data_IF_447603378287
#
_entry.id   IF_447603378287
#
_cell.length_a   1.000
_cell.length_b   1.000
_cell.length_c   1.000
_cell.angle_alpha   90.00
_cell.angle_beta   90.00
_cell.angle_gamma   90.00
#
_symmetry.space_group_name_H-M   'P 1'
#
loop_
_entity.id
_entity.type
_entity.pdbx_description
1 polymer ?
#
# COMPACT_ATOMS: atom_id res chain seq x y z
N UNK A 1 11.64 41.56 -0.67
CA UNK A 1 10.78 40.88 -1.46
C UNK A 1 10.66 39.75 -1.45
N UNK A 2 11.22 38.77 -0.55
CA UNK A 2 10.60 37.56 -0.20
C UNK A 2 9.57 36.97 0.35
N UNK A 3 9.24 38.54 1.25
CA UNK A 3 7.80 38.14 2.74
C UNK A 3 6.36 39.02 1.82
N UNK A 4 6.67 39.26 0.66
CA UNK A 4 5.62 40.35 0.03
C UNK A 4 5.13 38.90 -1.00
N UNK A 5 6.40 37.97 -1.41
CA UNK A 5 6.00 37.23 -2.45
C UNK A 5 4.96 36.29 -1.71
N UNK A 6 5.50 35.30 -0.51
CA UNK A 6 4.74 34.96 0.51
C UNK A 6 3.75 35.15 0.33
N UNK A 7 3.37 36.33 0.99
CA UNK A 7 1.98 36.84 1.73
C UNK A 7 0.93 37.05 0.12
N UNK A 8 1.39 37.19 -0.73
CA UNK A 8 0.53 37.05 -1.67
C UNK A 8 0.65 35.76 -2.43
N UNK A 9 1.27 34.79 -2.50
CA UNK A 9 0.86 33.29 -2.73
C UNK A 9 -0.42 33.13 -1.65
N UNK A 10 -0.55 33.19 -0.63
CA UNK A 10 -1.50 32.84 0.77
C UNK A 10 -2.70 33.56 0.42
N UNK A 11 -2.84 34.98 0.28
CA UNK A 11 -3.78 35.82 -0.51
C UNK A 11 -4.39 35.11 -1.66
N UNK A 12 -3.96 34.64 -2.66
CA UNK A 12 -4.16 34.12 -4.06
C UNK A 12 -4.95 32.88 -3.31
N UNK A 13 -4.76 32.25 -2.43
CA UNK A 13 -5.79 31.03 -1.50
C UNK A 13 -4.77 29.95 -1.66
N UNK A 14 -3.30 29.85 -1.49
CA UNK A 14 -2.61 28.66 -0.89
C UNK A 14 -2.80 28.80 0.67
N UNK A 15 -3.34 26.87 0.25
CA UNK A 15 -3.48 26.44 2.04
C UNK A 15 -2.25 26.41 2.68
N UNK A 16 -1.42 26.55 1.98
CA UNK A 16 0.24 26.20 2.85
C UNK A 16 1.81 26.95 1.81
N UNK A 17 2.50 27.29 2.44
CA UNK A 17 3.68 28.06 2.17
C UNK A 17 5.05 27.50 2.44
N UNK A 18 6.50 27.33 2.28
CA UNK A 18 7.16 26.90 2.91
C UNK A 18 8.02 28.93 2.42
N UNK A 19 8.74 28.88 3.35
CA UNK A 19 9.70 29.99 3.48
C UNK A 19 11.10 30.11 4.40
N UNK A 20 12.03 31.13 3.93
CA UNK A 20 13.17 30.85 4.73
C UNK A 20 13.37 32.72 5.62
N UNK A 21 13.80 32.39 6.52
CA UNK A 21 13.94 34.17 7.20
C UNK A 21 15.41 34.60 6.49
N UNK A 22 16.35 33.72 5.92
CA UNK A 22 17.28 34.56 5.13
C UNK A 22 17.81 33.43 3.95
N UNK A 23 18.97 34.26 2.88
CA UNK A 23 18.52 33.43 1.81
C UNK A 23 19.06 31.85 2.01
N UNK A 24 18.49 31.03 2.04
CA UNK A 24 19.77 29.54 1.80
C UNK A 24 20.15 28.83 1.05
N UNK A 25 20.84 27.66 1.87
CA UNK A 25 21.92 27.30 0.67
C UNK A 25 21.24 26.34 -0.25
N UNK A 26 21.45 26.13 -1.42
CA UNK A 26 20.82 24.97 -2.43
C UNK A 26 20.08 23.84 -1.73
N UNK A 27 21.08 23.17 -0.59
CA UNK A 27 21.42 21.97 -0.43
C UNK A 27 20.44 21.91 0.61
N UNK A 28 19.75 23.32 1.17
CA UNK A 28 18.78 23.35 2.41
C UNK A 28 17.10 23.49 1.90
N UNK A 29 17.50 24.09 0.64
CA UNK A 29 16.10 23.83 0.20
C UNK A 29 14.94 22.39 0.04
N UNK A 30 13.74 22.58 0.75
CA UNK A 30 13.02 21.23 0.82
C UNK A 30 12.76 20.58 -0.80
N UNK A 31 12.83 19.25 -1.01
CA UNK A 31 12.74 18.54 -1.76
C UNK A 31 11.17 18.78 -2.01
N UNK A 32 10.80 19.52 -3.55
CA UNK A 32 9.48 19.54 -3.85
C UNK A 32 9.10 18.30 -4.07
N UNK A 33 9.75 17.33 -4.50
CA UNK A 33 9.22 15.84 -4.93
C UNK A 33 8.93 15.08 -3.50
N UNK A 34 9.51 14.83 -2.42
CA UNK A 34 8.97 14.30 -0.78
C UNK A 34 8.27 14.94 -0.57
N UNK A 35 7.84 16.16 -0.48
CA UNK A 35 6.59 17.22 -0.49
C UNK A 35 5.51 16.67 -0.92
N UNK A 36 5.58 16.74 -2.17
CA UNK A 36 4.34 16.38 -3.01
C UNK A 36 4.24 14.92 -3.05
N UNK A 37 5.01 13.88 -2.88
CA UNK A 37 4.93 12.47 -2.57
C UNK A 37 3.86 12.42 -1.11
N UNK A 38 4.51 12.40 -0.19
CA UNK A 38 4.54 12.84 1.24
C UNK A 38 3.10 13.45 1.32
N UNK A 39 2.29 14.49 1.02
CA UNK A 39 0.91 15.09 0.65
C UNK A 39 0.36 14.14 0.61
N UNK A 40 0.15 13.88 -0.92
CA UNK A 40 -0.73 13.14 -1.65
C UNK A 40 -0.73 11.77 -1.20
N UNK A 41 0.05 11.43 -0.55
CA UNK A 41 -0.06 10.47 -0.03
C UNK A 41 -0.47 10.47 2.01
N UNK A 42 -1.03 11.16 1.62
CA UNK A 42 -2.19 11.42 2.88
C UNK A 42 -1.52 11.39 4.46
N UNK A 43 -0.14 12.31 4.26
CA UNK A 43 0.19 12.82 5.60
C UNK A 43 -0.46 13.99 5.20
N UNK A 44 -0.49 14.86 6.71
CA UNK A 44 -0.73 16.47 6.56
C UNK A 44 0.47 17.40 6.61
N UNK A 45 0.05 18.74 6.33
CA UNK A 45 0.70 20.02 6.18
C UNK A 45 2.08 19.53 6.68
N UNK A 46 2.25 19.64 8.19
CA UNK A 46 3.02 19.58 8.73
C UNK A 46 4.04 18.86 8.88
N UNK A 47 3.71 16.63 8.69
CA UNK A 47 4.45 16.36 8.32
C UNK A 47 5.36 15.61 6.80
N UNK A 48 4.08 16.31 5.93
CA UNK A 48 4.95 16.65 4.73
C UNK A 48 6.06 17.57 4.29
N UNK A 49 5.32 18.96 5.33
CA UNK A 49 7.31 19.68 5.13
C UNK A 49 7.89 18.86 5.88
N UNK A 50 7.73 18.38 7.12
CA UNK A 50 9.11 18.10 8.09
C UNK A 50 9.85 16.48 7.28
N UNK A 51 9.30 15.69 6.46
CA UNK A 51 9.61 14.96 5.58
C UNK A 51 10.65 15.61 4.55
N UNK A 52 10.12 16.63 3.87
CA UNK A 52 10.91 17.48 2.74
C UNK A 52 12.05 18.14 3.31
N UNK A 53 12.40 18.02 4.44
CA UNK A 53 13.25 19.39 4.86
C UNK A 53 14.79 18.89 5.08
N UNK A 54 15.09 18.93 4.79
CA UNK A 54 16.82 18.64 4.48
C UNK A 54 17.41 18.71 5.56
N UNK A 55 16.89 20.31 6.51
CA UNK A 55 17.84 20.34 7.56
C UNK A 55 16.80 21.17 8.43
N UNK A 56 17.12 19.89 9.58
CA UNK A 56 15.57 20.55 10.84
C UNK A 56 16.55 21.62 11.53
N UNK A 57 15.43 22.40 12.04
CA UNK A 57 15.73 23.47 12.87
C UNK A 57 16.71 24.51 12.44
N UNK A 58 16.14 24.69 11.13
CA UNK A 58 17.00 25.63 10.37
C UNK A 58 16.26 26.77 10.01
N UNK A 59 16.42 27.92 9.13
CA UNK A 59 15.95 29.44 8.97
C UNK A 59 14.95 28.87 8.11
N UNK A 60 14.27 27.76 7.81
CA UNK A 60 12.95 27.46 7.61
C UNK A 60 11.75 27.28 7.93
N UNK A 61 11.09 28.22 7.60
CA UNK A 61 9.49 28.79 8.14
C UNK A 61 8.12 28.06 7.36
N UNK A 62 7.15 27.19 8.00
CA UNK A 62 6.31 26.62 7.47
C UNK A 62 4.83 27.57 7.52
N UNK A 63 4.35 28.57 6.91
CA UNK A 63 2.94 29.16 7.21
C UNK A 63 1.86 28.39 6.98
N UNK A 64 0.65 27.56 7.50
CA UNK A 64 0.00 27.17 7.07
C UNK A 64 -0.94 26.42 8.41
N UNK A 65 -2.60 25.62 8.21
CA UNK A 65 -3.02 25.08 9.26
C UNK A 65 -1.65 23.71 8.95
N UNK A 66 -1.26 23.41 10.37
CA UNK A 66 -0.16 22.22 10.48
C UNK A 66 -1.22 21.12 10.21
N UNK A 67 -2.46 20.93 10.23
CA UNK A 67 -3.42 19.29 10.35
C UNK A 67 -3.92 19.71 8.55
N UNK A 68 -4.30 20.32 8.21
CA UNK A 68 -4.42 20.65 6.53
C UNK A 68 -4.22 18.77 6.30
N UNK A 69 -4.96 18.13 5.62
CA UNK A 69 -4.66 16.76 4.84
C UNK A 69 -5.98 16.64 4.08
N UNK A 70 -5.81 17.34 3.02
CA UNK A 70 -7.14 16.92 1.59
C UNK A 70 -7.28 15.55 1.28
N UNK A 71 -6.25 14.65 1.33
CA UNK A 71 -5.88 13.52 1.24
C UNK A 71 -6.28 12.76 1.58
N UNK A 72 -6.20 12.57 3.46
CA UNK A 72 -6.23 11.56 4.26
C UNK A 72 -7.55 10.96 3.51
N UNK A 73 -8.85 11.30 2.94
CA UNK A 73 -9.75 10.22 3.29
C UNK A 73 -9.98 9.21 1.59
N UNK A 74 -8.85 9.85 0.52
CA UNK A 74 -8.26 8.95 -0.17
C UNK A 74 -7.51 7.61 -0.32
N UNK A 75 -6.54 8.25 0.85
CA UNK A 75 -6.11 6.94 0.93
C UNK A 75 -6.19 5.78 1.69
N UNK A 76 -6.14 4.67 0.89
CA UNK A 76 -6.04 3.46 1.51
C UNK A 76 -4.70 2.98 2.11
N UNK A 77 -4.45 1.58 3.10
CA UNK A 77 -3.65 0.89 3.30
C UNK A 77 -3.65 -0.59 3.68
N UNK A 78 -3.59 -1.29 2.69
CA UNK A 78 -3.73 -2.78 3.13
C UNK A 78 -2.98 -3.28 3.67
N UNK A 79 -3.40 -4.37 4.50
CA UNK A 79 -2.56 -5.11 5.35
C UNK A 79 -2.86 -6.58 5.31
N UNK A 80 -1.75 -7.46 4.52
CA UNK A 80 -2.30 -8.80 4.45
C UNK A 80 -1.67 -9.37 5.82
N UNK A 81 -3.07 -9.71 6.66
CA UNK A 81 -2.51 -10.43 8.14
C UNK A 81 -2.07 -12.01 8.09
N UNK A 82 -2.86 -12.73 7.49
CA UNK A 82 -2.63 -14.06 7.36
C UNK A 82 -3.36 -14.88 6.16
N UNK A 83 -2.41 -15.69 5.67
CA UNK A 83 -2.87 -16.74 4.22
C UNK A 83 -2.72 -17.91 4.62
N UNK A 84 -3.63 -19.26 4.54
CA UNK A 84 -3.97 -20.47 4.98
C UNK A 84 -4.16 -21.09 3.97
N UNK A 85 -3.79 -22.32 3.91
CA UNK A 85 -4.91 -23.28 3.08
C UNK A 85 -5.89 -24.11 4.08
N UNK A 86 -7.05 -24.05 3.39
CA UNK A 86 -7.64 -24.57 4.01
C UNK A 86 -7.65 -25.96 4.25
N UNK A 87 -7.44 -27.03 3.40
CA UNK A 87 -7.30 -28.24 2.76
C UNK A 87 -5.58 -28.29 2.08
N UNK A 88 -5.49 -29.26 2.05
CA UNK A 88 -3.79 -29.97 1.28
C UNK A 88 -4.50 -29.69 -0.30
N UNK A 89 -3.41 -29.17 -0.19
CA UNK A 89 -2.99 -28.89 -1.85
C UNK A 89 -2.63 -30.04 -2.77
N UNK A 90 -3.83 -30.42 -4.12
CA UNK A 90 -3.31 -31.26 -4.83
C UNK A 90 -3.13 -31.00 -5.67
N UNK A 91 -1.89 -31.39 -6.80
CA UNK A 91 -1.47 -31.14 -8.45
C UNK A 91 -2.79 -31.36 -9.15
N UNK A 92 -2.61 -30.26 -9.85
CA UNK A 92 -3.24 -30.02 -10.69
C UNK A 92 -5.30 -30.35 -10.15
N UNK A 93 -5.22 -29.34 -9.14
CA UNK A 93 -6.70 -29.54 -8.56
C UNK A 93 -7.00 -28.41 -7.95
N UNK A 94 -8.44 -27.56 -7.81
CA UNK A 94 -8.16 -26.39 -7.02
C UNK A 94 -8.34 -26.82 -6.04
N UNK A 95 -7.90 -26.02 -4.89
CA UNK A 95 -7.59 -26.36 -3.86
C UNK A 95 -7.55 -24.90 -3.03
N UNK A 96 -8.62 -24.67 -2.08
CA UNK A 96 -9.07 -23.45 -0.97
C UNK A 96 -7.90 -22.71 -0.70
N UNK A 97 -7.56 -21.46 -0.44
CA UNK A 97 -6.73 -20.75 0.67
C UNK A 97 -7.63 -20.08 1.14
N UNK A 98 -7.49 -19.43 2.34
CA UNK A 98 -8.10 -18.66 2.68
C UNK A 98 -7.10 -17.21 3.14
N UNK A 99 -7.29 -15.54 2.88
CA UNK A 99 -6.81 -15.01 2.92
C UNK A 99 -7.48 -13.92 4.06
N UNK A 100 -6.81 -13.56 5.08
CA UNK A 100 -7.15 -12.19 6.04
C UNK A 100 -6.48 -11.40 5.88
N UNK A 101 -7.14 -10.23 5.33
CA UNK A 101 -6.77 -8.94 4.35
C UNK A 101 -7.44 -7.78 5.29
N UNK A 102 -7.59 -6.84 5.81
CA UNK A 102 -8.04 -5.82 6.36
C UNK A 102 -7.15 -3.89 5.42
N UNK A 103 -8.05 -3.19 5.14
CA UNK A 103 -7.51 -2.08 4.83
C UNK A 103 -7.65 -1.02 6.40
N UNK A 104 -6.93 -0.78 6.59
CA UNK A 104 -6.45 0.62 7.56
C UNK A 104 -6.36 2.05 7.54
N UNK A 105 -6.41 1.74 6.08
CA UNK A 105 -6.31 3.48 5.84
C UNK A 105 -8.14 4.08 5.68
N UNK A 106 -8.06 5.12 5.66
CA UNK A 106 -9.49 5.98 5.65
C UNK A 106 -10.23 5.73 4.66
N UNK A 107 -9.42 5.69 2.93
CA UNK A 107 -9.72 5.24 1.40
C UNK A 107 -10.15 3.63 1.22
N UNK A 108 -11.22 3.59 0.27
CA UNK A 108 -11.85 2.30 0.03
C UNK A 108 -10.23 1.78 -0.95
N UNK A 109 -10.19 0.52 -1.05
CA UNK A 109 -8.74 0.43 -1.43
C UNK A 109 -9.61 -0.17 -2.82
N UNK A 110 -8.97 0.13 -4.09
CA UNK A 110 -9.17 -0.24 -5.19
C UNK A 110 -8.01 -1.32 -6.10
N UNK A 111 -7.99 -2.54 -5.98
CA UNK A 111 -6.70 -3.03 -6.61
C UNK A 111 -6.75 -4.72 -7.08
N UNK A 112 -5.58 -5.14 -7.50
CA UNK A 112 -5.54 -6.65 -7.91
C UNK A 112 -5.01 -7.42 -6.71
N UNK A 113 -6.06 -8.26 -6.34
CA UNK A 113 -5.03 -9.30 -4.92
C UNK A 113 -4.63 -10.46 -5.97
N UNK A 114 -3.04 -10.66 -5.98
CA UNK A 114 -2.14 -11.71 -6.74
C UNK A 114 -1.91 -12.93 -5.52
N UNK A 115 -2.20 -14.26 -6.53
CA UNK A 115 -1.20 -15.00 -5.95
C UNK A 115 -0.04 -15.47 -7.12
N UNK A 116 0.93 -15.68 -6.80
CA UNK A 116 2.15 -15.95 -7.48
C UNK A 116 2.79 -17.20 -7.12
N UNK A 117 3.35 -18.21 -7.54
CA UNK A 117 4.46 -18.96 -7.58
C UNK A 117 5.70 -18.26 -7.67
N UNK A 118 6.39 -18.00 -6.41
CA UNK A 118 7.86 -17.88 -5.88
C UNK A 118 8.78 -18.10 -7.45
N UNK A 119 8.76 -19.18 -7.15
CA UNK A 119 9.68 -20.04 -7.91
C UNK A 119 9.92 -20.16 -9.69
N UNK A 120 8.72 -19.96 -10.09
CA UNK A 120 8.37 -19.87 -11.68
C UNK A 120 7.91 -18.16 -12.01
N UNK A 121 7.62 -17.60 -11.05
CA UNK A 121 6.90 -16.10 -10.97
C UNK A 121 5.76 -16.26 -11.98
N UNK A 122 5.01 -17.27 -11.91
CA UNK A 122 4.06 -17.52 -12.59
C UNK A 122 2.76 -16.87 -11.39
N UNK A 123 1.73 -15.97 -12.02
CA UNK A 123 0.40 -15.92 -11.81
C UNK A 123 -0.33 -16.63 -11.57
N UNK A 124 -1.09 -17.36 -10.30
CA UNK A 124 -1.85 -18.33 -10.06
C UNK A 124 -3.13 -17.71 -10.21
N UNK A 125 -2.98 -16.92 -9.38
CA UNK A 125 -4.35 -16.06 -9.32
C UNK A 125 -4.26 -14.35 -9.24
N UNK A 126 -5.04 -14.04 -10.30
CA UNK A 126 -5.30 -12.58 -10.44
C UNK A 126 -6.43 -12.25 -10.59
N UNK A 127 -7.27 -11.63 -9.27
CA UNK A 127 -8.80 -11.37 -8.80
C UNK A 127 -8.97 -9.51 -8.31
N UNK A 128 -8.90 -8.53 -9.62
CA UNK A 128 -9.67 -7.53 -8.92
C UNK A 128 -10.75 -7.34 -8.05
N UNK A 129 -10.45 -6.34 -7.42
CA UNK A 129 -11.56 -6.29 -5.90
C UNK A 129 -11.38 -4.73 -5.59
N UNK A 130 -12.41 -4.57 -4.75
CA UNK A 130 -12.48 -3.50 -3.56
C UNK A 130 -12.64 -3.57 -2.16
N UNK A 131 -11.70 -2.87 -1.25
CA UNK A 131 -11.93 -2.98 0.23
C UNK A 131 -12.27 -1.82 0.98
N UNK A 132 -13.53 -1.91 1.20
CA UNK A 132 -14.07 -0.84 1.86
C UNK A 132 -12.93 -0.26 2.94
N UNK A 133 -12.62 1.06 3.39
CA UNK A 133 -12.29 1.65 4.35
C UNK A 133 -12.33 1.08 5.51
N UNK A 134 -11.83 0.55 6.78
CA UNK A 134 -11.86 -0.69 7.88
C UNK A 134 -11.40 0.83 8.96
N UNK A 135 -11.40 1.92 9.03
CA UNK A 135 -10.46 2.77 9.80
C UNK A 135 -11.12 2.97 11.46
N UNK A 136 -12.29 2.57 11.55
CA UNK A 136 -13.13 2.45 12.88
C UNK A 136 -13.34 1.45 13.60
N UNK A 137 -13.05 0.11 13.14
CA UNK A 137 -13.02 -1.20 14.04
C UNK A 137 -12.30 -2.57 13.11
N UNK A 138 -11.40 -2.33 12.21
CA UNK A 138 -10.12 -3.06 11.78
C UNK A 138 -11.28 -4.06 11.19
N UNK A 139 -11.93 -3.90 10.18
CA UNK A 139 -12.80 -4.62 9.42
C UNK A 139 -11.95 -5.71 8.63
N UNK A 140 -11.84 -6.86 9.39
CA UNK A 140 -10.99 -8.08 8.68
C UNK A 140 -11.94 -8.27 7.12
N UNK A 141 -11.31 -8.69 6.40
CA UNK A 141 -11.95 -9.43 5.16
C UNK A 141 -11.59 -10.91 5.03
N UNK A 142 -12.03 -12.16 5.34
CA UNK A 142 -11.61 -13.40 4.89
C UNK A 142 -12.29 -13.40 3.08
N UNK A 143 -11.33 -13.45 2.75
CA UNK A 143 -11.39 -14.21 1.02
C UNK A 143 -11.02 -15.58 0.59
N UNK A 144 -11.74 -16.25 0.23
CA UNK A 144 -11.76 -17.76 -0.21
C UNK A 144 -11.44 -17.29 -1.97
N UNK A 145 -10.18 -18.15 -2.19
CA UNK A 145 -9.46 -18.04 -3.32
C UNK A 145 -8.96 -19.56 -3.69
N UNK A 146 -9.02 -20.09 -5.10
CA UNK A 146 -8.47 -21.11 -5.26
C UNK A 146 -7.76 -20.62 -6.42
N UNK A 147 -6.43 -21.97 -6.12
CA UNK A 147 -5.25 -21.98 -6.29
C UNK A 147 -5.02 -23.42 -7.06
N UNK A 148 -4.46 -23.42 -8.35
CA UNK A 148 -4.00 -24.72 -8.82
C UNK A 148 -2.15 -24.77 -8.28
N UNK A 149 -1.91 -25.67 -8.14
CA UNK A 149 -0.66 -25.51 -8.25
C UNK A 149 -0.36 -26.89 -9.24
N UNK A 150 0.76 -26.71 -10.26
CA UNK A 150 1.54 -27.97 -11.19
C UNK A 150 3.05 -28.67 -10.48
N UNK A 151 2.89 -28.47 -9.56
CA UNK A 151 4.39 -29.03 -8.99
C UNK A 151 3.95 -29.90 -7.48
N UNK A 152 4.45 -30.94 -7.56
CA UNK A 152 4.49 -31.53 -5.65
C UNK A 152 5.60 -31.54 -4.97
N UNK A 153 5.25 -31.12 -4.07
CA UNK A 153 6.00 -31.13 -2.84
C UNK A 153 5.82 -29.77 -2.55
N UNK A 154 7.39 -29.09 -1.67
CA UNK A 154 6.91 -27.69 -1.40
C UNK A 154 7.05 -26.84 -2.31
N UNK A 155 5.80 -26.07 -1.96
CA UNK A 155 5.54 -24.81 -3.23
C UNK A 155 5.43 -23.11 -1.77
N UNK A 156 6.17 -22.25 -2.62
CA UNK A 156 6.46 -20.92 -2.28
C UNK A 156 5.57 -20.35 -2.75
N UNK A 157 4.49 -19.76 -2.25
CA UNK A 157 3.68 -18.63 -2.76
C UNK A 157 3.60 -17.34 -2.19
N UNK A 158 3.43 -16.27 -2.84
CA UNK A 158 3.50 -15.44 -2.51
C UNK A 158 1.81 -14.49 -2.90
N UNK A 159 1.46 -14.33 -1.58
CA UNK A 159 0.10 -13.34 -2.10
C UNK A 159 0.39 -11.86 -1.79
N UNK A 160 -0.06 -10.94 -2.61
CA UNK A 160 0.71 -9.49 -3.23
C UNK A 160 -1.08 -8.53 -3.38
N UNK A 161 -1.13 -7.48 -2.68
CA UNK A 161 -2.00 -6.74 -2.97
C UNK A 161 -1.30 -5.99 -4.08
N UNK A 162 -1.81 -5.12 -5.52
CA UNK A 162 -1.50 -3.85 -6.21
C UNK A 162 -2.66 -2.73 -6.29
N UNK A 163 -2.51 -1.80 -6.00
CA UNK A 163 -3.54 -0.98 -6.22
C UNK A 163 -3.37 -0.66 -7.53
N UNK A 164 -4.41 -0.40 -8.10
CA UNK A 164 -4.64 0.09 -9.69
C UNK A 164 -5.15 1.47 -10.05
N UNK A 165 -4.99 2.35 -8.76
CA UNK A 165 -5.22 3.82 -8.97
C UNK A 165 -4.35 4.65 -8.27
N UNK A 166 -4.04 5.77 -9.42
CA UNK A 166 -2.76 6.53 -9.05
C UNK A 166 -3.60 7.78 -8.03
N UNK A 167 -4.73 7.90 -8.32
CA UNK A 167 -5.80 8.68 -7.49
C UNK A 167 -6.19 8.18 -6.48
N UNK A 168 -5.38 7.19 -5.37
CA UNK A 168 -6.05 6.24 -4.52
C UNK A 168 -4.89 5.69 -3.98
N UNK A 169 -4.05 6.11 -3.67
CA UNK A 169 -2.15 5.82 -3.25
C UNK A 169 -2.76 4.76 -2.41
N UNK A 170 -1.81 4.15 -2.02
CA UNK A 170 -1.15 3.12 -0.94
C UNK A 170 -0.68 3.74 -0.27
N UNK A 171 -1.01 4.05 1.51
CA UNK A 171 0.06 4.08 2.13
C UNK A 171 1.60 3.83 2.61
N UNK A 172 0.97 2.50 2.64
CA UNK A 172 2.29 1.44 2.94
C UNK A 172 2.08 0.58 1.99
N UNK A 173 3.27 -0.04 1.50
CA UNK A 173 3.40 -1.13 0.38
C UNK A 173 3.91 -2.43 1.01
N UNK A 174 4.65 -2.33 2.13
CA UNK A 174 5.70 -3.52 2.65
C UNK A 174 4.94 -4.46 3.59
N UNK A 175 3.34 -3.91 3.91
CA UNK A 175 2.48 -4.69 4.34
C UNK A 175 1.21 -5.53 3.30
N UNK A 176 1.38 -5.05 2.31
CA UNK A 176 1.02 -5.59 1.15
C UNK A 176 1.19 -7.03 0.74
N UNK A 177 1.99 -7.88 1.33
CA UNK A 177 2.90 -9.31 0.78
C UNK A 177 2.99 -9.77 1.74
N UNK A 178 2.55 -11.07 1.79
CA UNK A 178 2.67 -12.44 2.50
C UNK A 178 3.58 -13.56 1.67
N UNK A 179 4.06 -13.92 2.39
CA UNK A 179 5.10 -15.36 1.79
C UNK A 179 4.75 -16.54 2.66
N UNK A 180 4.17 -17.77 2.12
CA UNK A 180 3.54 -18.66 2.47
C UNK A 180 4.07 -19.59 1.77
N UNK A 181 4.32 -21.39 2.42
CA UNK A 181 5.03 -22.57 2.03
C UNK A 181 4.12 -23.17 2.38
N UNK A 182 3.63 -23.89 1.25
CA UNK A 182 2.49 -25.11 1.70
C UNK A 182 2.82 -26.43 0.46
N UNK A 183 2.64 -27.28 1.14
CA UNK A 183 3.01 -28.62 0.32
C UNK A 183 1.75 -29.44 -0.54
N UNK A 184 1.90 -29.57 -1.35
CA UNK A 184 1.13 -30.33 -2.46
C UNK A 184 1.73 -31.40 -2.59
N UNK A 185 0.50 -32.58 -2.64
CA UNK A 185 0.31 -34.11 -2.79
C UNK A 185 0.39 -34.36 -4.20
N UNK A 186 0.66 -35.35 -4.92
CA UNK A 186 0.21 -35.92 -6.10
C UNK A 186 -1.44 -36.41 -6.09
N UNK A 187 -2.26 -36.26 -7.12
CA UNK A 187 -4.00 -36.52 -7.16
C UNK A 187 -3.26 -38.02 -6.96
N UNK A 188 -4.24 -39.15 -6.13
CA UNK A 188 -4.18 -40.45 -5.77
C UNK A 188 -4.37 -41.33 -7.25
N UNK A 189 -3.28 -41.88 -7.47
CA UNK A 189 -3.68 -42.89 -8.77
C UNK A 189 -4.81 -43.97 -8.21
N UNK A 190 -5.39 -44.15 -9.48
CA UNK A 190 -6.54 -45.07 -9.42
C UNK A 190 -5.69 -46.43 -9.76
N UNK A 191 -5.09 -47.45 -9.02
CA UNK A 191 -5.06 -48.32 -9.35
C UNK A 191 -6.12 -49.50 -9.87
N UNK A 192 -5.70 -49.77 -11.18
CA UNK A 192 -7.03 -50.73 -11.59
C UNK A 192 -6.98 -51.95 -11.13
N UNK A 193 -8.26 -52.21 -10.15
CA UNK A 193 -7.82 -53.08 -9.50
C UNK A 193 -8.65 -54.43 -10.38
N UNK A 194 -8.12 -55.06 -10.86
CA UNK A 194 -8.13 -56.07 -11.81
C UNK A 194 -8.79 -57.58 -11.04
#
# INVERSE_FOLDING_TARGET
ASDVYKRQILEDGASGIKGYVYEPYLTAVSSPSVLLSSYTSGYNLAESYAAANTMMSWMGVVVGDPKMNPYADVVHDINIIDVRAVENLTVNSNCKIEIAIENIGPGEAFGNLKILDKLGSKILVNRSMSIPSGSENGSRYILELHVNTSREGWNNLVVKWEATSLLNPERNTDNNLFDMTVWANSPPTIQDVY
#
